data_IF_117493837261
#
_entry.id   IF_117493837261
#
_cell.length_a   1.000
_cell.length_b   1.000
_cell.length_c   1.000
_cell.angle_alpha   90.00
_cell.angle_beta   90.00
_cell.angle_gamma   90.00
#
_symmetry.space_group_name_H-M   'P 1'
#
loop_
_entity.id
_entity.type
_entity.pdbx_description
1 polymer ?
#
# COMPACT_ATOMS: atom_id res chain seq x y z
N UNK A 1 4.57 -2.85 20.41
CA UNK A 1 6.06 -2.24 18.96
C UNK A 1 6.47 -0.68 19.36
N UNK A 2 5.03 0.54 19.47
CA UNK A 2 5.39 1.91 19.39
C UNK A 2 5.98 2.42 20.44
N UNK A 3 6.05 1.89 21.43
CA UNK A 3 5.94 1.93 22.99
C UNK A 3 7.38 1.75 23.01
N UNK A 4 7.69 0.29 22.26
CA UNK A 4 9.55 -0.10 22.62
C UNK A 4 10.44 0.95 21.25
N UNK A 5 9.76 2.05 20.50
CA UNK A 5 10.07 2.68 19.11
C UNK A 5 11.20 2.16 18.09
N UNK A 6 9.81 0.99 17.84
CA UNK A 6 9.94 0.35 16.60
C UNK A 6 9.68 1.17 15.29
N UNK A 7 10.54 1.41 14.67
CA UNK A 7 10.19 3.00 13.88
C UNK A 7 9.02 2.60 12.14
N UNK A 8 8.41 1.32 12.41
CA UNK A 8 7.55 1.02 11.72
C UNK A 8 6.33 0.50 12.05
N UNK A 9 6.22 0.98 13.44
CA UNK A 9 5.12 0.47 14.08
C UNK A 9 3.57 1.54 13.98
N UNK A 10 2.76 0.72 14.01
CA UNK A 10 1.17 1.24 13.07
C UNK A 10 0.40 1.84 14.98
N UNK A 11 -0.67 2.81 14.44
CA UNK A 11 -1.77 3.23 15.56
C UNK A 11 -2.97 1.89 15.21
N UNK A 12 -3.37 1.16 16.11
CA UNK A 12 -3.82 -0.12 16.09
C UNK A 12 -5.24 0.69 16.44
N UNK A 13 -6.70 0.47 15.88
CA UNK A 13 -7.87 0.86 16.42
C UNK A 13 -8.56 -0.56 15.91
N UNK A 14 -9.63 -1.16 17.14
CA UNK A 14 -10.53 -2.18 16.49
C UNK A 14 -10.12 -3.65 16.06
N UNK A 15 -8.65 -3.60 17.25
CA UNK A 15 -7.53 -5.14 17.50
C UNK A 15 -7.04 -5.21 16.11
N UNK A 16 -7.76 -5.08 15.28
CA UNK A 16 -7.37 -5.85 13.93
C UNK A 16 -7.51 -5.00 12.27
N UNK A 17 -7.73 -3.28 12.72
CA UNK A 17 -7.19 -2.43 11.97
C UNK A 17 -6.64 -1.38 12.37
N UNK A 18 -5.46 -0.89 11.61
CA UNK A 18 -4.95 0.37 12.09
C UNK A 18 -4.61 1.41 10.47
N UNK A 19 -4.01 2.46 11.01
CA UNK A 19 -2.95 3.44 10.11
C UNK A 19 -1.84 2.93 10.59
N UNK A 20 -1.78 1.85 9.53
CA UNK A 20 -0.81 0.80 9.87
C UNK A 20 1.13 1.78 8.83
N UNK A 21 0.83 2.46 8.35
CA UNK A 21 2.61 2.80 7.56
C UNK A 21 2.84 3.84 8.03
N UNK A 22 3.88 4.37 7.70
CA UNK A 22 4.90 5.42 8.07
C UNK A 22 5.06 5.75 9.96
N UNK A 23 5.08 4.50 10.29
CA UNK A 23 5.75 4.53 12.17
C UNK A 23 4.71 5.27 12.62
N UNK A 24 3.95 5.77 12.66
CA UNK A 24 2.78 6.81 13.78
C UNK A 24 2.62 6.12 14.90
N UNK A 25 2.66 4.67 15.34
CA UNK A 25 2.70 4.19 17.01
C UNK A 25 4.03 4.72 16.55
N UNK A 26 5.69 4.62 16.59
CA UNK A 26 6.40 5.15 17.06
C UNK A 26 6.81 6.35 17.29
N UNK A 27 5.98 7.21 16.70
CA UNK A 27 6.18 8.66 16.92
C UNK A 27 4.85 9.07 18.23
N UNK A 28 3.85 8.04 18.29
CA UNK A 28 2.78 8.35 19.47
C UNK A 28 3.31 7.59 20.72
N UNK A 29 4.57 6.87 20.32
CA UNK A 29 5.25 5.64 21.85
C UNK A 29 6.13 6.84 22.40
N UNK A 30 7.23 8.08 21.41
CA UNK A 30 8.12 9.02 21.50
C UNK A 30 7.37 9.49 22.30
N UNK A 31 6.50 10.17 22.42
CA UNK A 31 5.80 10.97 23.12
C UNK A 31 5.24 10.67 23.94
N UNK A 32 5.42 9.35 24.66
CA UNK A 32 4.45 8.59 25.97
C UNK A 32 3.26 8.86 25.89
N UNK A 33 2.44 8.58 24.46
CA UNK A 33 1.11 8.86 24.17
C UNK A 33 0.28 7.68 23.85
N UNK A 34 -0.45 6.63 24.94
CA UNK A 34 -0.51 5.75 24.57
C UNK A 34 -2.08 5.61 23.91
N UNK A 35 -2.67 6.39 23.93
CA UNK A 35 -3.91 6.09 23.04
C UNK A 35 -4.79 7.39 23.25
N UNK A 36 -5.89 7.51 22.14
CA UNK A 36 -6.58 8.63 22.17
C UNK A 36 -8.22 7.74 21.85
N UNK A 37 -9.08 8.64 22.90
CA UNK A 37 -10.34 7.69 22.83
C UNK A 37 -11.03 9.13 22.79
N UNK A 38 -12.05 8.63 21.80
CA UNK A 38 -13.41 9.58 21.27
C UNK A 38 -14.60 9.41 21.96
N UNK A 39 -15.18 10.19 22.16
CA UNK A 39 -17.28 9.86 22.30
C UNK A 39 -17.79 10.62 21.95
N UNK A 40 -18.57 10.66 20.60
CA UNK A 40 -19.52 11.47 20.12
C UNK A 40 -20.88 11.16 20.52
N UNK A 41 -21.21 12.55 20.99
CA UNK A 41 -22.76 12.34 21.31
C UNK A 41 -23.97 13.54 20.53
N UNK A 42 -23.04 13.67 19.57
CA UNK A 42 -24.16 14.99 18.56
C UNK A 42 -23.73 13.97 17.01
N UNK A 43 -25.60 13.95 16.18
CA UNK A 43 -25.22 13.50 15.00
C UNK A 43 -24.93 14.75 14.25
N UNK A 44 -24.06 14.57 12.89
CA UNK A 44 -23.87 15.44 12.24
C UNK A 44 -24.64 15.63 11.36
N UNK A 45 -25.06 17.04 11.14
CA UNK A 45 -26.51 17.36 10.49
C UNK A 45 -25.77 17.10 8.65
N UNK A 46 -27.13 16.73 8.17
CA UNK A 46 -27.02 16.52 6.56
C UNK A 46 -27.59 17.52 5.90
N UNK A 47 -27.13 17.96 5.47
CA UNK A 47 -28.13 18.80 4.19
C UNK A 47 -28.92 18.78 3.17
N UNK A 48 -28.86 17.97 2.54
CA UNK A 48 -29.95 17.52 1.48
C UNK A 48 -30.03 15.47 1.69
N UNK A 49 -30.34 14.92 2.21
CA UNK A 49 -30.58 13.65 2.62
C UNK A 49 -30.49 12.68 1.52
N UNK A 50 -31.04 13.43 0.57
CA UNK A 50 -31.65 12.33 -1.03
C UNK A 50 -30.47 11.74 -1.89
N UNK A 51 -29.46 12.59 -2.48
CA UNK A 51 -28.32 12.23 -2.91
C UNK A 51 -27.89 10.87 -2.02
N UNK A 52 -27.62 11.55 -0.20
CA UNK A 52 -26.41 10.02 0.39
C UNK A 52 -27.41 9.22 0.46
N UNK A 53 -28.82 8.85 0.58
CA UNK A 53 -29.67 7.64 0.72
C UNK A 53 -29.98 6.65 -1.25
N UNK A 54 -29.73 7.48 -1.87
CA UNK A 54 -29.69 7.34 -3.84
C UNK A 54 -28.33 6.63 -3.86
N UNK A 55 -27.24 7.28 -3.32
CA UNK A 55 -25.86 6.56 -3.46
C UNK A 55 -25.65 5.30 -2.41
N UNK A 56 -26.47 5.03 -1.36
CA UNK A 56 -26.26 4.33 -0.44
C UNK A 56 -27.29 2.57 -0.77
N UNK A 57 -28.12 3.36 -1.60
CA UNK A 57 -29.12 2.51 -2.10
C UNK A 57 -28.70 1.95 -3.51
N UNK A 58 -28.04 2.53 -4.15
CA UNK A 58 -26.78 2.03 -5.22
C UNK A 58 -25.94 0.76 -4.83
N UNK A 59 -25.32 1.26 -3.91
CA UNK A 59 -24.36 0.27 -3.12
C UNK A 59 -24.74 -0.57 -3.02
N UNK A 60 -25.76 -0.66 -1.95
CA UNK A 60 -26.60 -1.96 -1.65
C UNK A 60 -26.91 -3.10 -2.67
N UNK A 61 -27.29 -2.34 -4.36
CA UNK A 61 -28.38 -3.02 -4.99
C UNK A 61 -26.94 -3.84 -5.90
N UNK A 62 -25.75 -3.00 -5.83
CA UNK A 62 -24.65 -3.20 -7.21
C UNK A 62 -23.53 -3.87 -6.80
N UNK A 63 -23.17 -3.75 -4.97
CA UNK A 63 -21.74 -4.33 -4.64
C UNK A 63 -21.34 -5.59 -4.85
N UNK A 64 -22.54 -6.44 -4.89
CA UNK A 64 -22.48 -8.11 -5.54
C UNK A 64 -21.17 -8.36 -6.72
N UNK A 65 -21.80 -7.55 -7.72
CA UNK A 65 -21.52 -7.25 -8.81
C UNK A 65 -20.62 -6.74 -9.08
N UNK A 66 -19.90 -5.47 -8.96
CA UNK A 66 -19.05 -4.58 -9.05
C UNK A 66 -17.90 -4.97 -8.13
N UNK A 67 -18.20 -5.91 -6.77
CA UNK A 67 -17.49 -6.30 -5.94
C UNK A 67 -16.93 -7.88 -5.66
N UNK A 68 -17.24 -8.24 -6.67
CA UNK A 68 -17.27 -10.03 -6.67
C UNK A 68 -16.16 -10.55 -6.10
N UNK A 69 -15.28 -10.21 -6.38
CA UNK A 69 -14.04 -10.51 -5.68
C UNK A 69 -13.90 -10.87 -4.18
N UNK A 70 -14.51 -9.71 -3.80
CA UNK A 70 -14.30 -9.48 -1.94
C UNK A 70 -16.15 -9.63 -1.50
N UNK A 71 -16.75 -9.57 -2.21
CA UNK A 71 -17.99 -9.50 -1.66
C UNK A 71 -18.15 -11.36 -0.49
N UNK A 72 -18.85 -11.31 0.56
CA UNK A 72 -19.20 -12.12 1.11
C UNK A 72 -20.30 -13.19 0.53
N UNK A 73 -19.59 -14.70 0.23
CA UNK A 73 -20.44 -15.52 -0.62
C UNK A 73 -20.30 -15.83 -1.77
N UNK A 74 -19.12 -14.98 -2.70
CA UNK A 74 -18.59 -14.67 -3.61
C UNK A 74 -17.26 -14.66 -3.65
N UNK A 75 -16.59 -13.98 -3.60
CA UNK A 75 -15.07 -13.51 -3.68
C UNK A 75 -14.36 -13.80 -1.56
N UNK A 76 -12.97 -13.72 -1.48
CA UNK A 76 -12.36 -14.21 -0.38
C UNK A 76 -11.56 -13.06 0.42
N UNK A 77 -12.06 -12.06 -0.38
CA UNK A 77 -11.17 -10.72 0.01
C UNK A 77 -9.64 -10.60 -0.60
N UNK A 78 -8.72 -9.65 -0.22
CA UNK A 78 -7.91 -9.24 -1.23
C UNK A 78 -7.03 -10.24 -1.45
N UNK A 79 -6.43 -11.38 0.00
CA UNK A 79 -5.72 -12.69 -0.37
C UNK A 79 -6.00 -13.44 -1.47
N UNK A 80 -7.34 -13.56 -1.86
CA UNK A 80 -7.44 -14.59 -3.12
C UNK A 80 -7.19 -14.24 -4.14
N UNK A 81 -6.31 -12.55 -4.33
CA UNK A 81 -5.81 -12.16 -5.68
C UNK A 81 -3.75 -12.55 -5.58
N UNK A 82 -3.23 -13.27 -4.56
CA UNK A 82 -2.25 -13.84 -4.51
C UNK A 82 -1.89 -14.85 -5.51
N UNK A 83 -2.92 -16.12 -5.58
CA UNK A 83 -2.17 -16.81 -6.89
C UNK A 83 -2.18 -16.25 -8.51
N UNK A 84 -3.10 -15.42 -8.60
CA UNK A 84 -3.30 -14.06 -9.63
C UNK A 84 -2.25 -13.74 -9.71
N UNK A 85 -1.54 -12.78 -9.04
CA UNK A 85 -0.48 -11.65 -9.35
C UNK A 85 0.86 -12.98 -9.62
N UNK A 86 0.96 -14.40 -8.71
CA UNK A 86 2.10 -15.01 -8.92
C UNK A 86 2.20 -15.36 -10.74
N UNK A 87 0.35 -15.85 -11.22
CA UNK A 87 0.77 -16.13 -12.46
C UNK A 87 1.31 -14.88 -13.67
N UNK A 88 0.87 -14.07 -12.82
CA UNK A 88 1.15 -12.67 -14.16
C UNK A 88 2.04 -11.88 -13.42
N UNK A 89 2.97 -12.27 -12.92
CA UNK A 89 4.22 -11.76 -12.22
C UNK A 89 4.47 -10.40 -11.70
N UNK A 90 2.89 -10.40 -11.07
CA UNK A 90 2.70 -9.42 -9.98
C UNK A 90 3.31 -9.40 -8.74
N UNK A 91 3.71 -10.51 -8.12
CA UNK A 91 3.98 -10.98 -7.05
C UNK A 91 5.24 -10.70 -6.96
N UNK A 92 5.74 -9.89 -5.63
CA UNK A 92 7.13 -9.29 -5.19
C UNK A 92 8.00 -10.94 -4.49
N UNK A 93 8.54 -11.52 -5.20
CA UNK A 93 9.16 -12.90 -4.26
C UNK A 93 10.71 -12.68 -4.08
N UNK A 94 10.95 -13.50 -3.12
CA UNK A 94 12.64 -13.20 -2.55
C UNK A 94 13.07 -11.74 -2.62
N UNK A 95 12.51 -11.08 -1.72
CA UNK A 95 12.82 -9.49 -1.83
C UNK A 95 12.86 -8.40 -3.20
N UNK A 96 12.01 -9.24 -3.85
CA UNK A 96 12.27 -8.44 -5.14
C UNK A 96 13.06 -8.87 -6.67
N UNK A 97 13.69 -10.74 -6.29
CA UNK A 97 14.96 -10.95 -6.61
C UNK A 97 14.32 -11.96 -7.95
N UNK A 98 13.42 -12.65 -7.18
CA UNK A 98 12.75 -13.98 -8.30
C UNK A 98 11.64 -13.69 -8.94
N UNK A 99 11.36 -14.04 -10.36
CA UNK A 99 10.06 -14.16 -11.20
C UNK A 99 9.08 -15.07 -10.60
N UNK A 100 9.49 -16.08 -9.99
CA UNK A 100 8.13 -17.06 -10.18
C UNK A 100 8.51 -17.53 -8.59
N UNK A 101 7.21 -18.12 -7.62
CA UNK A 101 6.74 -18.62 -6.93
C UNK A 101 6.29 -19.78 -6.81
N UNK A 102 7.37 -21.08 -6.83
CA UNK A 102 6.70 -22.27 -7.45
C UNK A 102 5.33 -23.23 -5.89
N UNK A 103 5.51 -22.79 -5.01
CA UNK A 103 4.60 -22.61 -4.30
C UNK A 103 3.55 -21.48 -3.85
N UNK A 104 3.13 -20.91 -4.75
CA UNK A 104 2.02 -19.76 -4.48
C UNK A 104 0.57 -20.51 -4.47
N UNK A 105 0.42 -21.64 -4.96
CA UNK A 105 -0.69 -22.46 -4.88
C UNK A 105 -1.05 -23.25 -3.27
N UNK A 106 0.10 -23.44 -2.64
CA UNK A 106 0.05 -23.13 -0.66
C UNK A 106 -0.57 -22.14 -0.30
N UNK A 107 -0.80 -20.87 -0.78
CA UNK A 107 -0.46 -19.98 0.04
C UNK A 107 -2.38 -18.87 -0.45
N UNK A 108 -2.99 -19.83 -0.81
CA UNK A 108 -4.05 -19.45 -1.61
C UNK A 108 -5.11 -18.67 -0.27
N UNK A 109 -6.38 -17.69 -1.04
CA UNK A 109 -7.33 -17.68 -0.22
C UNK A 109 -8.29 -18.74 0.14
N UNK A 110 -8.42 -19.53 -1.17
CA UNK A 110 -9.29 -20.70 -0.94
C UNK A 110 -8.52 -21.83 0.15
N UNK A 111 -7.34 -21.67 0.24
CA UNK A 111 -7.26 -22.83 1.09
C UNK A 111 -6.91 -22.20 2.25
N UNK A 112 -6.41 -21.01 2.75
CA UNK A 112 -6.88 -20.27 4.02
C UNK A 112 -8.25 -20.51 4.54
N UNK A 113 -9.41 -20.51 3.69
CA UNK A 113 -10.64 -20.64 3.98
C UNK A 113 -11.07 -22.14 4.51
N UNK A 114 -10.63 -22.67 3.77
CA UNK A 114 -10.42 -24.10 3.81
C UNK A 114 -9.46 -24.53 5.58
N UNK A 115 -8.90 -24.03 5.80
CA UNK A 115 -8.16 -24.06 6.89
C UNK A 115 -8.31 -23.85 8.22
N UNK A 116 -8.71 -22.26 7.85
CA UNK A 116 -8.89 -21.34 8.97
C UNK A 116 -9.69 -20.33 9.29
N UNK A 117 -10.65 -20.26 8.40
CA UNK A 117 -11.90 -19.36 8.29
C UNK A 117 -13.14 -19.78 9.51
N UNK A 118 -13.17 -18.60 10.64
CA UNK A 118 -14.07 -18.74 11.10
C UNK A 118 -15.49 -18.23 10.79
N UNK A 119 -15.11 -16.98 10.53
CA UNK A 119 -16.69 -16.06 10.07
C UNK A 119 -15.92 -15.26 9.29
N UNK A 120 -16.67 -14.24 8.37
CA UNK A 120 -16.52 -13.06 7.78
C UNK A 120 -16.92 -11.75 8.73
N UNK A 121 -15.78 -10.66 8.66
CA UNK A 121 -15.56 -9.55 9.37
C UNK A 121 -16.09 -8.23 8.20
N UNK A 122 -16.76 -6.85 8.86
CA UNK A 122 -16.55 -5.97 7.81
C UNK A 122 -16.11 -3.96 8.46
N UNK A 123 -15.88 -3.45 7.84
CA UNK A 123 -16.26 -1.90 8.29
C UNK A 123 -17.24 -1.44 8.67
N UNK A 124 -17.63 -0.98 9.34
CA UNK A 124 -18.57 0.27 9.67
C UNK A 124 -20.00 0.18 8.95
N UNK A 125 -20.97 -0.13 8.84
CA UNK A 125 -21.93 -0.12 7.61
C UNK A 125 -21.67 -0.64 6.38
N UNK A 126 -20.30 -1.12 5.87
CA UNK A 126 -20.33 -2.42 4.69
C UNK A 126 -21.00 -3.49 4.48
N UNK A 127 -21.67 -3.61 2.79
CA UNK A 127 -22.28 -4.37 3.22
C UNK A 127 -21.45 -5.72 2.34
N UNK A 128 -20.18 -5.70 2.03
CA UNK A 128 -19.43 -6.19 1.23
C UNK A 128 -18.72 -7.43 2.24
N UNK A 129 -18.55 -7.31 3.38
CA UNK A 129 -17.48 -8.07 4.44
C UNK A 129 -16.29 -8.69 3.85
N UNK A 130 -15.60 -7.90 3.68
CA UNK A 130 -14.29 -8.48 2.96
C UNK A 130 -13.27 -9.29 3.68
N UNK A 131 -13.29 -8.75 4.81
CA UNK A 131 -12.67 -9.18 5.58
C UNK A 131 -12.90 -10.40 6.37
N UNK A 132 -11.83 -10.99 6.60
CA UNK A 132 -11.73 -12.57 7.48
C UNK A 132 -11.56 -12.65 8.99
N UNK A 133 -11.86 -13.56 9.08
CA UNK A 133 -11.42 -13.99 10.79
C UNK A 133 -11.03 -15.23 11.09
N UNK A 134 -9.61 -15.40 11.22
CA UNK A 134 -9.02 -17.21 11.51
C UNK A 134 -9.30 -17.39 12.49
N UNK A 135 -9.32 -18.30 12.90
CA UNK A 135 -8.77 -19.57 14.02
C UNK A 135 -8.13 -20.68 13.76
N UNK A 136 -7.50 -21.20 14.59
CA UNK A 136 -6.49 -22.59 14.63
C UNK A 136 -6.14 -22.56 16.02
N UNK A 137 -6.88 -23.71 16.88
CA UNK A 137 -6.81 -24.54 18.14
C UNK A 137 -5.36 -25.42 18.16
N UNK A 138 -4.15 -24.66 18.87
CA UNK A 138 -3.24 -25.43 18.91
C UNK A 138 -2.40 -25.35 20.76
N UNK A 139 -2.32 -26.68 21.41
CA UNK A 139 -1.56 -26.42 22.37
C UNK A 139 -0.08 -25.58 22.15
N UNK A 140 0.47 -25.23 21.04
CA UNK A 140 1.59 -24.87 20.71
C UNK A 140 1.17 -23.43 20.27
N UNK A 141 1.65 -22.16 20.73
CA UNK A 141 1.38 -21.26 20.85
C UNK A 141 1.54 -20.18 19.23
N UNK A 142 2.51 -21.17 18.69
CA UNK A 142 3.21 -20.53 17.84
C UNK A 142 2.23 -20.90 16.26
N UNK A 143 0.96 -22.19 16.96
CA UNK A 143 0.53 -23.14 16.04
C UNK A 143 -0.90 -21.56 16.17
N UNK A 144 -1.11 -21.87 17.34
CA UNK A 144 -2.49 -20.76 17.73
C UNK A 144 -2.82 -19.52 16.94
N UNK A 145 -4.27 -19.58 16.19
CA UNK A 145 -4.66 -18.37 15.66
C UNK A 145 -5.49 -17.68 16.71
N UNK A 146 -5.58 -16.66 16.84
CA UNK A 146 -6.39 -15.58 17.19
C UNK A 146 -7.65 -15.33 17.11
N UNK A 147 -8.53 -15.30 16.47
CA UNK A 147 -9.75 -14.61 16.02
C UNK A 147 -9.99 -13.23 16.42
N UNK A 148 -9.47 -12.72 17.17
CA UNK A 148 -9.34 -11.29 17.82
C UNK A 148 -9.06 -10.58 16.70
N UNK A 149 -7.53 -11.08 15.88
CA UNK A 149 -6.57 -9.81 15.44
C UNK A 149 -6.92 -10.63 13.71
N UNK A 150 -8.01 -11.16 13.29
CA UNK A 150 -8.20 -11.65 12.05
C UNK A 150 -7.53 -12.34 10.86
N UNK A 151 -7.69 -12.32 9.95
CA UNK A 151 -6.51 -12.33 9.08
C UNK A 151 -5.85 -11.66 8.33
N UNK A 152 -4.89 -12.37 7.31
CA UNK A 152 -4.24 -11.59 6.57
C UNK A 152 -4.76 -10.79 5.43
N UNK A 153 -4.37 -10.03 4.95
CA UNK A 153 -4.91 -9.43 3.78
C UNK A 153 -3.62 -10.13 2.51
N UNK A 154 -3.64 -9.53 1.45
CA UNK A 154 -3.37 -10.04 0.11
C UNK A 154 -1.56 -9.21 0.45
N UNK A 155 -1.55 -7.92 0.95
CA UNK A 155 0.19 -7.31 1.50
C UNK A 155 0.40 -8.12 2.74
N UNK A 156 -0.25 -8.72 3.44
CA UNK A 156 0.37 -8.79 4.76
C UNK A 156 0.97 -10.87 4.26
N UNK A 157 0.00 -11.10 3.25
CA UNK A 157 0.36 -12.45 2.91
C UNK A 157 1.27 -12.69 2.04
N UNK A 158 1.46 -11.90 1.21
CA UNK A 158 2.76 -11.62 0.20
C UNK A 158 3.91 -10.91 0.85
N UNK A 159 4.27 -10.09 1.63
CA UNK A 159 5.27 -9.80 2.60
C UNK A 159 5.80 -10.73 3.21
N UNK A 160 4.93 -11.49 4.10
CA UNK A 160 5.28 -12.57 5.61
C UNK A 160 5.92 -13.58 4.53
N UNK A 161 5.11 -14.33 3.56
CA UNK A 161 5.08 -15.41 2.71
C UNK A 161 6.29 -15.23 1.54
N UNK A 162 5.48 -15.35 0.29
CA UNK A 162 6.75 -14.70 -0.93
C UNK A 162 8.07 -14.42 -0.94
N UNK A 163 7.31 -13.03 -0.34
CA UNK A 163 8.69 -12.01 -0.28
C UNK A 163 9.99 -12.70 0.74
N UNK A 164 9.64 -13.87 1.82
CA UNK A 164 10.67 -14.23 2.57
C UNK A 164 10.88 -15.78 2.40
N UNK A 165 10.13 -15.88 1.68
CA UNK A 165 10.00 -17.53 0.77
C UNK A 165 9.20 -18.49 1.54
N UNK A 166 8.41 -18.23 2.07
CA UNK A 166 7.21 -19.15 3.33
C UNK A 166 6.53 -19.63 2.59
N UNK A 167 6.11 -20.61 2.60
CA UNK A 167 4.80 -20.91 1.81
C UNK A 167 4.15 -21.94 3.05
N UNK A 168 4.22 -21.35 4.31
CA UNK A 168 3.61 -21.73 5.68
C UNK A 168 2.36 -21.12 5.81
N UNK A 169 0.83 -21.70 5.04
CA UNK A 169 0.05 -20.94 5.99
C UNK A 169 -0.20 -20.04 7.05
N UNK A 170 0.17 -21.52 8.06
CA UNK A 170 0.10 -21.09 9.58
C UNK A 170 0.70 -20.34 9.67
N UNK A 171 2.30 -20.39 9.29
CA UNK A 171 3.07 -19.21 9.75
C UNK A 171 3.02 -17.94 9.50
N UNK A 172 2.72 -17.77 8.31
CA UNK A 172 2.45 -16.53 7.59
C UNK A 172 1.28 -15.96 8.75
N UNK A 173 0.00 -16.47 8.02
CA UNK A 173 -1.19 -16.38 9.59
C UNK A 173 -0.59 -16.20 10.83
N UNK A 174 0.14 -16.37 11.51
CA UNK A 174 0.59 -16.21 13.10
C UNK A 174 1.47 -15.04 13.06
N UNK A 175 2.66 -14.80 11.88
CA UNK A 175 3.05 -13.86 11.49
C UNK A 175 2.04 -12.47 11.63
N UNK A 176 1.23 -12.77 10.91
CA UNK A 176 0.54 -11.11 10.41
C UNK A 176 -0.49 -11.50 12.45
N UNK A 177 -1.11 -12.17 12.40
CA UNK A 177 -1.87 -12.13 14.16
C UNK A 177 -0.83 -11.42 14.72
N UNK A 178 0.63 -11.97 14.29
CA UNK A 178 1.73 -10.77 16.03
C UNK A 178 1.82 -9.34 15.19
N UNK A 179 2.07 -9.06 14.27
CA UNK A 179 1.91 -8.04 13.63
C UNK A 179 0.56 -7.27 14.41
N UNK A 180 -0.26 -7.88 13.72
CA UNK A 180 -1.88 -6.97 14.37
C UNK A 180 -2.01 -6.88 16.19
N UNK A 181 -0.83 -7.73 16.68
CA UNK A 181 -1.05 -7.81 18.28
C UNK A 181 -0.13 -6.89 18.91
N UNK A 182 1.05 -7.10 18.24
CA UNK A 182 2.24 -5.74 18.64
C UNK A 182 2.10 -4.33 17.96
N UNK A 183 0.98 -3.90 16.93
CA UNK A 183 0.95 -2.67 16.37
C UNK A 183 2.10 -2.54 15.17
N UNK A 184 2.52 -3.14 14.43
CA UNK A 184 3.53 -3.48 13.23
C UNK A 184 2.82 -3.43 12.45
N UNK A 185 3.58 -2.52 11.00
CA UNK A 185 3.12 -3.00 9.68
C UNK A 185 3.86 -4.14 9.03
N UNK A 186 2.70 -4.95 8.58
CA UNK A 186 3.06 -6.17 7.96
C UNK A 186 4.22 -6.23 7.20
N UNK A 187 4.24 -5.08 6.06
CA UNK A 187 4.70 -5.09 4.94
C UNK A 187 6.48 -4.74 5.08
N UNK A 188 6.49 -3.75 5.83
CA UNK A 188 8.19 -2.96 6.41
C UNK A 188 8.63 -4.18 7.40
N UNK A 189 7.77 -5.26 7.79
CA UNK A 189 7.98 -6.36 8.64
C UNK A 189 8.77 -7.40 8.02
N UNK A 190 7.90 -8.26 7.01
CA UNK A 190 8.02 -8.82 5.83
C UNK A 190 9.57 -8.54 4.91
N UNK A 191 9.70 -7.33 4.74
CA UNK A 191 10.78 -6.80 3.79
C UNK A 191 11.85 -6.54 4.51
N UNK A 192 12.10 -6.00 5.69
CA UNK A 192 13.07 -6.37 6.84
C UNK A 192 13.34 -7.58 6.60
N UNK A 193 12.79 -8.38 7.45
CA UNK A 193 13.17 -10.03 7.43
C UNK A 193 13.82 -10.49 6.04
N UNK A 194 13.21 -10.45 5.06
CA UNK A 194 13.89 -10.83 3.46
C UNK A 194 14.80 -10.03 3.30
N UNK A 195 15.14 -8.89 3.47
CA UNK A 195 16.53 -8.02 3.38
C UNK A 195 17.39 -8.57 4.37
N UNK A 196 17.13 -8.93 5.40
CA UNK A 196 18.35 -9.76 6.31
C UNK A 196 18.72 -11.43 5.54
N UNK A 197 17.71 -12.08 5.28
CA UNK A 197 17.84 -13.10 4.80
C UNK A 197 18.64 -13.26 3.32
N UNK A 198 18.47 -11.62 2.88
CA UNK A 198 19.31 -11.60 1.92
C UNK A 198 20.88 -11.35 1.86
N UNK A 199 21.20 -10.70 3.14
CA UNK A 199 22.34 -10.49 3.50
C UNK A 199 22.96 -11.87 3.73
N UNK A 200 22.15 -12.74 4.51
CA UNK A 200 22.98 -14.20 5.06
C UNK A 200 23.21 -14.86 3.70
N UNK A 201 22.41 -15.32 2.89
CA UNK A 201 22.56 -15.52 1.53
C UNK A 201 24.08 -14.53 0.85
N UNK A 202 24.17 -13.89 1.02
CA UNK A 202 25.41 -12.53 0.37
C UNK A 202 26.74 -12.83 0.86
N UNK A 203 26.37 -13.54 2.59
CA UNK A 203 27.86 -13.48 3.06
C UNK A 203 27.72 -11.81 3.96
N UNK A 204 27.01 -11.30 3.70
CA UNK A 204 27.32 -9.81 4.23
C UNK A 204 26.78 -9.70 6.08
N UNK A 205 26.18 -10.83 6.43
CA UNK A 205 25.94 -11.25 7.31
C UNK A 205 26.08 -12.60 7.86
N UNK A 206 26.29 -12.71 9.42
CA UNK A 206 26.62 -14.57 9.28
C UNK A 206 25.77 -15.05 10.84
N UNK A 207 25.90 -16.02 11.41
CA UNK A 207 24.98 -16.39 13.03
C UNK A 207 26.02 -15.48 13.96
N UNK A 208 27.21 -14.98 13.88
CA UNK A 208 28.04 -14.17 14.62
C UNK A 208 27.21 -12.95 14.93
N UNK A 209 27.00 -12.28 13.63
CA UNK A 209 26.34 -11.04 13.62
C UNK A 209 24.95 -10.78 14.26
N UNK A 210 24.33 -11.99 14.60
CA UNK A 210 22.69 -12.33 14.59
C UNK A 210 22.69 -12.67 16.05
N UNK A 211 23.30 -12.84 16.83
CA UNK A 211 23.79 -13.09 17.99
C UNK A 211 23.53 -15.20 18.03
N UNK A 212 23.74 -15.65 17.11
CA UNK A 212 23.38 -17.14 16.86
C UNK A 212 22.24 -17.38 16.04
N UNK A 213 21.44 -16.47 15.78
CA UNK A 213 20.02 -16.78 14.48
C UNK A 213 20.74 -16.54 13.30
N UNK A 214 20.27 -17.83 12.54
CA UNK A 214 20.53 -18.00 10.40
C UNK A 214 19.26 -17.26 10.25
N UNK A 215 19.50 -16.54 8.94
CA UNK A 215 17.93 -16.07 8.62
C UNK A 215 17.89 -16.55 7.39
N UNK A 216 17.52 -17.95 7.35
CA UNK A 216 17.52 -18.64 6.35
C UNK A 216 16.09 -18.56 5.37
N UNK A 217 16.21 -18.65 3.70
CA UNK A 217 14.85 -18.28 3.33
C UNK A 217 14.29 -19.30 3.37
N UNK A 218 12.69 -19.23 3.13
CA UNK A 218 11.60 -20.16 3.84
C UNK A 218 11.49 -20.96 5.35
N UNK A 219 12.11 -20.15 6.05
CA UNK A 219 12.42 -20.30 6.99
C UNK A 219 11.38 -20.18 8.00
N UNK A 220 9.87 -20.81 8.18
CA UNK A 220 8.75 -20.47 8.58
C UNK A 220 8.47 -20.33 10.06
N UNK A 221 9.61 -21.24 11.05
CA UNK A 221 9.55 -20.64 12.79
C UNK A 221 10.83 -19.94 13.00
N UNK A 222 11.41 -19.36 11.96
CA UNK A 222 12.24 -17.99 11.63
C UNK A 222 11.56 -16.94 11.75
N UNK A 223 10.35 -17.08 11.09
CA UNK A 223 9.25 -15.89 10.49
C UNK A 223 8.98 -15.15 11.60
N UNK A 224 8.03 -16.28 11.87
CA UNK A 224 7.42 -16.32 13.56
C UNK A 224 8.15 -15.44 14.57
N UNK A 225 8.93 -16.30 14.62
CA UNK A 225 9.90 -15.81 15.87
C UNK A 225 10.86 -14.53 16.04
N UNK A 226 10.76 -14.06 14.54
CA UNK A 226 11.72 -12.87 13.87
C UNK A 226 10.45 -11.46 14.12
N UNK A 227 9.55 -11.70 14.06
CA UNK A 227 8.49 -10.42 14.01
C UNK A 227 8.13 -10.54 15.75
N UNK A 228 8.43 -11.30 16.65
CA UNK A 228 8.51 -11.17 17.87
C UNK A 228 9.91 -10.36 18.42
N UNK A 229 10.60 -10.41 17.65
CA UNK A 229 12.19 -10.24 18.50
C UNK A 229 12.24 -8.34 18.13
N UNK A 230 11.44 -8.79 17.21
CA UNK A 230 11.25 -7.05 16.05
C UNK A 230 10.27 -6.42 17.45
N UNK A 231 8.81 -6.84 17.34
CA UNK A 231 8.22 -6.04 18.32
C UNK A 231 8.98 -6.12 20.00
N UNK A 232 9.61 -6.52 20.12
CA UNK A 232 10.12 -6.82 21.45
C UNK A 232 11.86 -5.67 21.85
N UNK A 233 12.15 -5.77 20.56
CA UNK A 233 13.83 -5.56 19.99
C UNK A 233 14.64 -6.01 20.84
N UNK A 234 14.15 -7.67 21.10
CA UNK A 234 15.32 -8.59 21.65
C UNK A 234 16.40 -9.03 20.66
N UNK A 235 17.31 -9.33 21.01
CA UNK A 235 18.44 -9.16 20.05
C UNK A 235 19.01 -8.59 18.76
N UNK A 236 18.86 -9.01 17.77
CA UNK A 236 18.98 -9.13 16.46
C UNK A 236 17.80 -8.00 16.12
N UNK A 237 16.76 -8.46 16.69
CA UNK A 237 15.44 -8.09 16.26
C UNK A 237 15.23 -6.50 16.85
N UNK A 238 16.09 -5.60 17.67
CA UNK A 238 16.84 -3.97 17.67
C UNK A 238 17.02 -3.46 16.44
N UNK A 239 17.82 -4.22 15.75
CA UNK A 239 18.66 -3.82 14.56
C UNK A 239 17.11 -3.58 13.16
N UNK A 240 16.65 -4.97 13.36
CA UNK A 240 15.39 -5.31 12.62
C UNK A 240 14.27 -4.07 12.73
N UNK A 241 14.41 -3.53 13.81
CA UNK A 241 13.17 -2.86 14.50
C UNK A 241 13.57 -1.31 13.66
N UNK A 242 14.89 -0.95 12.99
CA UNK A 242 14.93 0.22 12.26
C UNK A 242 14.53 0.14 10.77
N UNK A 243 14.52 -0.78 10.51
CA UNK A 243 13.62 -0.95 8.69
C UNK A 243 14.65 -0.88 8.16
N UNK A 244 14.47 -0.98 6.27
CA UNK A 244 15.45 -1.92 5.34
C UNK A 244 16.36 -0.65 5.39
N UNK A 245 15.83 1.10 5.05
CA UNK A 245 17.31 1.74 4.65
C UNK A 245 18.22 2.51 5.82
N UNK A 246 17.82 2.17 6.94
CA UNK A 246 18.55 1.78 7.92
C UNK A 246 19.73 1.18 8.57
N UNK A 247 19.10 -0.25 7.91
CA UNK A 247 19.59 -1.31 7.80
C UNK A 247 21.16 -1.36 6.74
N UNK A 248 20.50 -0.79 6.23
CA UNK A 248 21.66 -0.74 4.78
C UNK A 248 22.67 -0.09 4.57
N UNK A 249 22.15 0.92 5.72
CA UNK A 249 23.20 2.91 6.06
C UNK A 249 24.41 1.88 6.92
N UNK A 250 23.69 0.86 8.03
CA UNK A 250 24.78 0.28 8.93
C UNK A 250 25.44 -0.51 8.08
N UNK A 251 24.68 -1.81 7.30
CA UNK A 251 25.77 -2.73 6.80
C UNK A 251 26.80 -2.14 5.75
N UNK A 252 26.52 -0.78 4.91
CA UNK A 252 26.73 -0.63 4.01
C UNK A 252 26.97 -0.44 2.58
N UNK A 253 27.37 0.23 1.19
CA UNK A 253 26.42 0.09 0.55
C UNK A 253 26.71 -0.61 -0.52
N UNK A 254 27.46 -1.68 -0.72
CA UNK A 254 26.82 -3.37 -0.82
C UNK A 254 25.38 -3.97 -0.67
N UNK A 255 24.76 -3.17 -0.10
CA UNK A 255 23.34 -3.58 0.43
C UNK A 255 22.67 -2.69 -0.71
N UNK A 256 22.83 -1.12 -1.42
CA UNK A 256 22.27 -0.99 -1.92
C UNK A 256 21.18 -1.60 -3.03
N UNK A 257 22.00 -2.33 -3.95
CA UNK A 257 21.27 -2.99 -4.84
C UNK A 257 20.05 -3.46 -4.57
N UNK A 258 19.72 -3.95 -3.26
CA UNK A 258 18.77 -5.07 -3.00
C UNK A 258 18.09 -4.38 -1.40
N UNK A 259 18.28 -2.83 -1.48
CA UNK A 259 17.66 -1.98 -0.18
C UNK A 259 16.21 -1.27 -0.95
N UNK A 260 14.90 -2.26 -0.51
CA UNK A 260 13.84 -1.91 -1.40
C UNK A 260 13.24 -1.28 -0.55
N UNK A 261 12.99 0.11 -0.69
CA UNK A 261 12.68 1.49 -0.29
C UNK A 261 12.83 2.60 -0.96
N UNK A 262 11.64 3.26 -0.96
CA UNK A 262 11.20 4.74 -1.43
C UNK A 262 11.06 5.37 -0.50
N UNK A 263 12.01 6.62 -0.03
CA UNK A 263 12.30 7.67 0.69
C UNK A 263 11.96 6.89 2.38
N UNK A 264 13.19 6.02 2.38
CA UNK A 264 12.87 5.03 3.85
C UNK A 264 12.15 4.50 4.37
N UNK A 265 11.29 4.19 3.20
CA UNK A 265 9.83 3.22 3.23
C UNK A 265 9.80 1.78 2.52
N UNK A 266 9.73 0.90 3.04
CA UNK A 266 9.81 -0.63 2.10
C UNK A 266 8.66 -0.18 1.24
N UNK A 267 8.92 -1.15 -0.07
CA UNK A 267 7.74 -0.78 -1.20
C UNK A 267 6.91 -1.84 -0.78
N UNK A 268 5.49 -1.72 -1.15
CA UNK A 268 4.14 -2.53 -1.07
C UNK A 268 4.26 -3.64 -1.67
N UNK A 269 3.26 -4.69 -1.81
CA UNK A 269 3.48 -6.22 -2.72
C UNK A 269 2.93 -5.86 -4.14
N UNK A 270 3.52 -5.24 -4.71
CA UNK A 270 3.12 -4.72 -6.09
C UNK A 270 4.14 -4.80 -6.91
N UNK A 271 4.39 -5.25 -8.04
CA UNK A 271 5.16 -5.53 -8.75
C UNK A 271 5.87 -4.31 -10.09
N UNK A 272 6.57 -3.51 -9.50
CA UNK A 272 6.39 -2.16 -11.12
C UNK A 272 6.85 -2.98 -11.91
N UNK A 273 7.70 -3.95 -12.85
CA UNK A 273 7.87 -4.28 -14.01
C UNK A 273 6.83 -4.72 -14.74
N UNK A 274 5.58 -5.17 -13.89
CA UNK A 274 4.37 -5.17 -14.63
C UNK A 274 3.84 -4.26 -14.42
N UNK A 275 3.86 -3.21 -13.98
CA UNK A 275 2.62 -1.97 -13.53
C UNK A 275 3.64 -0.61 -13.48
N UNK A 276 4.05 -0.01 -14.68
CA UNK A 276 4.48 1.17 -15.08
C UNK A 276 4.23 2.08 -14.16
N UNK A 277 3.29 2.52 -14.60
CA UNK A 277 2.57 4.11 -13.84
C UNK A 277 2.65 4.03 -12.44
N UNK A 278 2.08 2.46 -11.55
CA UNK A 278 2.04 2.16 -10.29
C UNK A 278 4.18 2.44 -9.59
N UNK A 279 4.58 1.85 -10.38
CA UNK A 279 6.66 2.31 -9.93
C UNK A 279 6.45 4.25 -10.58
N UNK A 280 5.96 5.09 -10.88
CA UNK A 280 6.03 6.34 -11.02
C UNK A 280 5.37 7.01 -10.02
N UNK A 281 4.31 6.67 -9.52
CA UNK A 281 3.42 6.47 -8.06
C UNK A 281 4.20 6.18 -6.81
N UNK A 282 4.74 4.76 -6.70
CA UNK A 282 5.53 4.60 -5.72
C UNK A 282 6.76 5.65 -5.64
N UNK A 283 7.72 5.81 -6.84
CA UNK A 283 8.59 7.16 -6.62
C UNK A 283 8.25 8.46 -5.95
N UNK A 284 6.73 9.14 -6.61
CA UNK A 284 6.74 10.51 -6.36
C UNK A 284 5.57 10.79 -4.94
N UNK A 285 5.23 9.20 -4.25
CA UNK A 285 4.18 9.46 -3.18
C UNK A 285 4.86 10.04 -2.12
N UNK A 286 4.18 11.11 -1.41
CA UNK A 286 4.77 12.01 -0.28
C UNK A 286 5.50 11.60 0.89
N UNK A 287 4.89 9.93 1.09
CA UNK A 287 5.22 8.99 1.92
C UNK A 287 5.89 8.01 2.22
N UNK A 288 6.69 8.23 0.88
CA UNK A 288 6.95 6.86 0.46
C UNK A 288 6.30 5.84 -0.49
N UNK A 289 6.88 4.54 -0.74
CA UNK A 289 6.22 4.09 -1.72
C UNK A 289 4.73 3.57 -1.02
N UNK A 290 3.78 4.05 -1.92
CA UNK A 290 2.01 3.13 -1.11
C UNK A 290 1.19 2.62 -2.81
N UNK A 291 0.86 1.78 -2.50
CA UNK A 291 -0.18 0.98 -3.15
C UNK A 291 -1.67 1.45 -3.42
N UNK A 292 -2.15 2.10 -2.40
CA UNK A 292 -3.13 2.31 -1.54
C UNK A 292 -4.05 3.54 -2.40
N UNK A 293 -3.05 5.03 -2.35
CA UNK A 293 -2.89 6.18 -2.96
C UNK A 293 -2.39 6.09 -4.21
N UNK A 294 -2.75 5.08 -5.06
CA UNK A 294 -1.91 4.65 -6.58
C UNK A 294 -2.57 3.96 -7.27
N UNK A 295 -1.74 3.90 -8.49
CA UNK A 295 -2.62 3.16 -10.07
C UNK A 295 -2.40 2.10 -10.32
N UNK A 296 -3.23 1.11 -9.84
CA UNK A 296 -2.57 -0.17 -10.23
C UNK A 296 -3.04 -0.51 -12.15
N UNK A 297 -2.24 -0.08 -12.86
CA UNK A 297 -1.87 -0.31 -14.35
C UNK A 297 -3.00 -1.45 -14.66
N UNK A 298 -3.02 -2.66 -14.16
CA UNK A 298 -3.97 -3.85 -14.68
C UNK A 298 -5.30 -3.94 -14.60
N UNK A 299 -5.75 -2.38 -13.51
CA UNK A 299 -7.24 -2.23 -14.09
C UNK A 299 -8.33 -1.86 -15.16
N UNK A 300 -6.40 -1.43 -16.22
CA UNK A 300 -6.72 -0.22 -17.27
C UNK A 300 -6.71 -1.29 -18.49
N UNK A 301 -6.29 -2.52 -18.43
CA UNK A 301 -6.04 -3.17 -19.56
C UNK A 301 -6.98 -3.66 -20.65
N UNK A 302 -7.72 -3.63 -20.06
CA UNK A 302 -9.55 -3.80 -20.76
C UNK A 302 -10.32 -2.79 -20.41
N UNK A 303 -11.27 -2.91 -21.56
CA UNK A 303 -12.45 -2.18 -21.87
C UNK A 303 -13.45 -2.80 -20.22
N UNK A 304 -13.96 -1.71 -19.22
CA UNK A 304 -14.42 -2.39 -18.39
C UNK A 304 -14.81 -0.60 -17.24
N UNK A 305 -15.62 -1.26 -16.18
CA UNK A 305 -16.21 -0.32 -15.26
C UNK A 305 -15.20 1.12 -15.11
N UNK A 306 -13.97 1.00 -14.51
CA UNK A 306 -12.80 1.72 -14.19
C UNK A 306 -12.38 2.59 -15.47
N UNK A 307 -12.24 1.84 -16.40
CA UNK A 307 -12.28 2.73 -17.52
C UNK A 307 -13.30 3.71 -17.62
N UNK A 308 -15.14 2.88 -17.68
CA UNK A 308 -15.76 3.87 -17.62
C UNK A 308 -15.92 5.06 -16.95
N UNK A 309 -15.52 4.99 -15.81
CA UNK A 309 -15.43 5.93 -14.81
C UNK A 309 -14.16 6.78 -14.76
N UNK A 310 -13.24 6.91 -15.36
CA UNK A 310 -12.63 7.93 -15.90
C UNK A 310 -12.92 8.51 -17.17
N UNK A 311 -13.15 8.16 -18.13
CA UNK A 311 -14.03 8.72 -19.34
C UNK A 311 -15.47 9.10 -19.18
N UNK A 312 -16.04 9.14 -18.03
CA UNK A 312 -17.27 9.81 -17.48
C UNK A 312 -17.08 11.22 -16.97
N UNK A 313 -15.33 11.54 -16.63
CA UNK A 313 -14.98 12.94 -16.03
C UNK A 313 -14.62 13.52 -17.32
N UNK A 314 -13.92 13.15 -18.83
CA UNK A 314 -13.57 13.23 -19.42
C UNK A 314 -14.14 13.92 -20.61
N UNK A 315 -14.05 14.81 -21.86
CA UNK A 315 -14.47 15.25 -23.25
C UNK A 315 -14.15 13.77 -24.17
N UNK A 316 -15.23 13.59 -25.07
CA UNK A 316 -14.99 12.57 -25.83
C UNK A 316 -13.76 12.60 -26.66
N UNK A 317 -13.25 13.39 -27.03
CA UNK A 317 -11.63 13.56 -27.57
C UNK A 317 -10.43 13.49 -26.43
N UNK A 318 -10.43 13.36 -25.10
CA UNK A 318 -9.69 13.09 -24.17
C UNK A 318 -9.62 11.60 -23.58
N UNK A 319 -10.83 10.83 -24.05
CA UNK A 319 -11.35 9.50 -23.44
C UNK A 319 -10.07 8.26 -23.77
N UNK A 320 -9.45 7.81 -22.28
CA UNK A 320 -8.91 7.11 -22.43
C UNK A 320 -9.28 5.42 -22.90
N UNK A 321 -8.46 5.05 -23.64
CA UNK A 321 -8.69 3.45 -24.17
C UNK A 321 -7.97 2.74 -23.00
N UNK A 322 -8.38 1.11 -23.27
CA UNK A 322 -7.59 0.10 -22.42
C UNK A 322 -5.94 -0.29 -23.46
N UNK A 323 -5.02 0.01 -22.00
CA UNK A 323 -3.83 0.08 -22.31
C UNK A 323 -3.07 -1.06 -21.41
N UNK A 324 -1.75 -1.40 -22.47
CA UNK A 324 -1.11 -2.59 -21.29
C UNK A 324 -0.65 -1.92 -20.59
N UNK A 325 0.22 -2.54 -19.32
CA UNK A 325 -0.15 -2.55 -18.01
C UNK A 325 1.61 -2.00 -17.87
N UNK A 326 2.70 -2.24 -18.75
CA UNK A 326 3.73 -1.77 -19.07
C UNK A 326 4.01 -0.94 -20.18
N UNK A 327 3.41 0.39 -20.06
CA UNK A 327 3.19 1.37 -21.09
C UNK A 327 3.41 2.49 -20.30
N UNK A 328 4.15 3.38 -20.69
CA UNK A 328 4.36 4.75 -19.93
C UNK A 328 4.22 5.62 -21.18
N UNK A 329 3.25 6.61 -21.56
CA UNK A 329 2.94 7.23 -22.43
C UNK A 329 1.99 8.39 -22.56
N UNK A 330 2.04 9.23 -22.63
CA UNK A 330 1.51 10.57 -22.32
C UNK A 330 -0.39 10.13 -22.01
N UNK A 331 -0.87 9.28 -22.82
CA UNK A 331 -2.33 8.41 -22.29
C UNK A 331 -2.50 8.15 -20.78
N UNK A 332 -0.90 7.33 -20.74
CA UNK A 332 -0.91 6.99 -19.27
C UNK A 332 -0.80 7.67 -18.35
N UNK A 333 0.21 8.86 -18.36
CA UNK A 333 0.43 10.29 -17.80
C UNK A 333 -1.14 10.35 -17.26
N UNK A 334 -1.64 10.79 -18.32
CA UNK A 334 -2.99 11.32 -18.01
C UNK A 334 -4.21 10.73 -17.23
N UNK A 335 -4.29 9.54 -17.38
CA UNK A 335 -5.01 8.41 -16.87
C UNK A 335 -4.31 8.47 -15.40
N UNK A 336 -2.82 8.34 -15.01
CA UNK A 336 -2.60 8.43 -13.68
C UNK A 336 -2.72 9.77 -13.59
N UNK A 337 -2.32 10.70 -13.63
CA UNK A 337 -3.01 11.88 -13.30
C UNK A 337 -4.20 12.14 -12.30
N UNK A 338 -5.48 11.98 -13.52
CA UNK A 338 -6.63 12.01 -12.98
C UNK A 338 -7.12 10.32 -11.75
N UNK A 339 -6.29 9.53 -11.86
CA UNK A 339 -6.56 8.39 -10.75
C UNK A 339 -5.94 8.82 -9.99
N UNK A 340 -4.65 9.40 -9.71
CA UNK A 340 -3.74 9.71 -8.71
C UNK A 340 -4.21 10.56 -7.81
N UNK A 341 -4.98 11.70 -8.81
CA UNK A 341 -5.81 12.36 -7.48
C UNK A 341 -7.08 12.25 -7.06
N UNK A 342 -7.76 11.10 -7.78
CA UNK A 342 -8.99 10.77 -7.29
C UNK A 342 -9.02 9.54 -5.52
N UNK A 343 -7.89 8.48 -6.31
CA UNK A 343 -7.36 8.49 -5.11
C UNK A 343 -7.10 8.88 -3.56
N UNK A 344 -6.01 10.05 -3.63
CA UNK A 344 -6.35 11.32 -2.37
C UNK A 344 -7.30 11.82 -2.10
N UNK A 345 -8.69 12.01 -2.63
CA UNK A 345 -9.42 12.38 -2.75
C UNK A 345 -10.15 11.68 -1.70
N UNK A 346 -10.17 10.16 -2.31
CA UNK A 346 -10.87 9.10 -1.48
C UNK A 346 -10.49 8.96 -0.05
N UNK A 347 -8.94 9.30 0.02
CA UNK A 347 -8.39 9.32 1.64
C UNK A 347 -8.67 10.47 1.82
N UNK A 348 -9.10 11.73 1.55
CA UNK A 348 -9.17 13.12 1.99
C UNK A 348 -10.54 13.20 2.25
N UNK A 349 -11.79 11.95 1.78
CA UNK A 349 -13.07 11.92 2.28
C UNK A 349 -13.33 10.98 3.07
N UNK A 350 -11.98 9.84 4.17
CA UNK A 350 -11.93 8.82 4.64
C UNK A 350 -13.49 7.97 3.97
N UNK A 351 -12.88 7.75 2.71
CA UNK A 351 -13.59 6.64 1.95
C UNK A 351 -12.87 5.24 1.49
N UNK A 352 -13.48 4.67 1.37
CA UNK A 352 -12.85 3.03 1.22
C UNK A 352 -12.35 3.11 -0.44
N UNK A 353 -11.37 2.73 -1.33
CA UNK A 353 -10.92 2.99 -2.47
C UNK A 353 -11.66 2.01 -2.96
N UNK A 354 -12.01 0.90 -2.59
CA UNK A 354 -12.48 -0.49 -3.25
C UNK A 354 -13.91 0.02 -3.71
N UNK A 355 -14.97 0.80 -3.27
CA UNK A 355 -16.23 1.59 -3.47
C UNK A 355 -16.65 1.88 -4.88
N UNK A 356 -17.06 1.31 -5.66
CA UNK A 356 -17.42 1.08 -7.31
C UNK A 356 -17.95 2.60 -7.41
N UNK A 357 -17.65 3.75 -6.44
CA UNK A 357 -18.51 4.42 -6.89
C UNK A 357 -18.13 5.70 -7.90
N UNK A 358 -19.15 5.92 -9.52
CA UNK A 358 -18.12 7.54 -10.35
C UNK A 358 -18.26 8.70 -9.76
N UNK A 359 -17.41 9.78 -10.44
CA UNK A 359 -16.91 10.96 -9.84
C UNK A 359 -17.92 11.66 -9.77
N UNK A 360 -19.36 11.71 -10.38
CA UNK A 360 -20.45 12.07 -10.09
C UNK A 360 -21.07 12.00 -8.91
N UNK A 361 -21.26 10.76 -8.94
CA UNK A 361 -21.97 9.89 -7.37
C UNK A 361 -20.92 10.71 -6.11
N UNK A 362 -19.53 10.73 -5.96
CA UNK A 362 -18.73 11.73 -5.15
C UNK A 362 -18.95 13.17 -4.84
N UNK A 363 -19.54 13.38 -6.11
CA UNK A 363 -19.35 14.89 -6.04
C UNK A 363 -21.07 14.91 -5.42
N UNK A 364 -22.42 14.22 -6.25
CA UNK A 364 -23.70 14.15 -5.28
C UNK A 364 -23.32 14.44 -3.87
N UNK A 365 -22.69 13.03 -3.17
CA UNK A 365 -22.64 13.03 -1.82
C UNK A 365 -22.26 13.67 -0.99
N UNK A 366 -21.61 14.57 -1.65
CA UNK A 366 -20.48 15.56 -0.69
C UNK A 366 -21.53 16.75 -0.66
N UNK A 367 -22.18 17.36 -1.97
CA UNK A 367 -23.09 17.92 -2.21
C UNK A 367 -24.22 17.74 -1.25
N UNK A 368 -24.85 16.62 -0.89
CA UNK A 368 -25.75 16.49 -0.30
C UNK A 368 -24.94 16.11 1.35
N UNK A 369 -24.14 16.11 1.51
CA UNK A 369 -23.81 16.09 3.45
C UNK A 369 -23.49 17.28 3.48
N UNK A 370 -22.59 18.29 2.74
CA UNK A 370 -22.03 19.74 3.39
C UNK A 370 -22.77 20.72 2.98
N UNK A 371 -23.97 20.81 1.34
CA UNK A 371 -24.68 21.60 0.91
C UNK A 371 -23.87 22.85 0.42
N UNK A 372 -22.78 22.02 -0.50
CA UNK A 372 -22.22 23.24 -0.70
C UNK A 372 -21.99 22.36 -2.41
N UNK A 373 -21.30 22.89 -3.04
CA UNK A 373 -21.78 22.19 -4.73
C UNK A 373 -20.77 22.04 -4.80
N UNK A 374 -20.56 20.57 -4.78
CA UNK A 374 -19.29 19.85 -5.28
C UNK A 374 -19.48 19.40 -7.08
N UNK A 375 -18.18 19.84 -7.87
CA UNK A 375 -18.24 19.37 -9.30
C UNK A 375 -17.19 18.72 -9.30
N UNK A 376 -16.86 17.53 -10.50
CA UNK A 376 -15.82 16.62 -10.54
C UNK A 376 -14.39 17.35 -10.33
N UNK A 377 -14.49 18.12 -10.87
CA UNK A 377 -13.17 19.47 -10.88
C UNK A 377 -12.71 19.39 -9.21
N UNK A 378 -14.02 19.96 -8.78
CA UNK A 378 -13.64 20.23 -7.31
C UNK A 378 -12.83 19.09 -6.47
N UNK A 379 -13.27 17.77 -6.76
CA UNK A 379 -12.76 16.30 -6.80
C UNK A 379 -11.52 16.25 -6.66
N UNK A 380 -11.16 16.46 -7.90
CA UNK A 380 -9.71 16.35 -8.31
C UNK A 380 -9.37 17.50 -8.33
N UNK A 381 -9.33 18.20 -7.50
CA UNK A 381 -8.43 19.52 -7.05
C UNK A 381 -8.37 19.48 -5.47
N UNK A 382 -9.06 18.25 -4.83
CA UNK A 382 -9.01 18.44 -3.47
C UNK A 382 -7.54 17.28 -3.34
N UNK A 383 -7.60 16.40 -4.25
CA UNK A 383 -6.54 15.13 -4.27
C UNK A 383 -5.60 16.08 -4.48
N UNK A 384 -5.11 16.91 -5.54
CA UNK A 384 -4.06 17.45 -6.22
C UNK A 384 -3.34 18.54 -4.80
N UNK A 385 -4.68 19.31 -4.68
CA UNK A 385 -4.16 20.28 -3.28
C UNK A 385 -3.33 19.42 -2.15
N UNK A 386 -4.03 17.85 -1.90
CA UNK A 386 -3.37 17.10 -0.51
C UNK A 386 -2.08 16.91 -1.06
N UNK A 387 -2.04 16.27 -2.54
CA UNK A 387 -0.31 15.62 -2.85
C UNK A 387 0.57 17.15 -2.46
N UNK A 388 -0.13 18.65 -3.14
CA UNK A 388 0.86 19.82 -3.25
C UNK A 388 1.11 19.87 -1.65
N UNK A 389 -0.01 20.09 -1.04
CA UNK A 389 0.73 20.07 0.56
C UNK A 389 1.88 19.23 1.25
N UNK A 390 1.23 18.40 0.85
CA UNK A 390 2.54 17.10 0.99
C UNK A 390 3.86 17.48 0.53
N UNK A 391 3.93 17.55 -0.47
CA UNK A 391 5.16 17.89 -1.50
C UNK A 391 5.94 19.16 -0.58
N UNK A 392 5.16 20.27 -0.47
CA UNK A 392 5.62 21.55 0.45
C UNK A 392 6.25 20.84 1.50
N UNK A 393 5.61 20.27 2.32
CA UNK A 393 6.10 19.67 4.04
C UNK A 393 7.05 18.68 3.32
N UNK A 394 7.56 17.75 2.45
CA UNK A 394 8.74 17.36 2.16
C UNK A 394 9.70 18.19 1.79
N UNK A 395 9.66 18.95 0.75
CA UNK A 395 10.19 19.85 0.50
C UNK A 395 10.83 21.06 1.61
N UNK A 396 10.28 21.48 2.44
CA UNK A 396 10.45 21.91 4.26
C UNK A 396 11.41 20.79 4.78
N UNK A 397 11.65 19.90 4.75
CA UNK A 397 12.05 18.89 5.64
C UNK A 397 13.19 17.93 4.81
N UNK A 398 13.29 18.95 3.43
CA UNK A 398 14.98 18.56 2.82
C UNK A 398 14.61 17.22 1.76
N UNK A 399 13.73 16.80 1.65
CA UNK A 399 13.35 16.15 0.37
C UNK A 399 13.70 16.67 -0.73
N UNK A 400 14.04 16.44 -2.07
CA UNK A 400 13.97 16.73 -3.47
C UNK A 400 13.47 16.10 -4.12
N UNK A 401 13.65 16.44 -5.76
CA UNK A 401 13.81 15.27 -6.75
C UNK A 401 14.10 14.20 -6.98
N UNK A 402 15.68 14.08 -5.99
CA UNK A 402 16.38 13.11 -6.16
C UNK A 402 16.07 12.04 -5.28
N UNK A 403 14.73 12.19 -4.02
CA UNK A 403 14.45 11.28 -3.05
C UNK A 403 13.49 10.38 -4.34
N UNK A 404 12.38 11.12 -5.57
CA UNK A 404 11.80 10.53 -6.34
C UNK A 404 12.40 9.35 -7.00
N UNK A 405 12.55 8.13 -6.79
CA UNK A 405 13.13 6.96 -7.39
C UNK A 405 12.68 5.65 -6.57
N UNK A 406 12.76 4.74 -8.01
CA UNK A 406 13.05 3.29 -7.32
C UNK A 406 14.11 2.83 -7.10
N UNK A 407 13.60 1.85 -6.19
CA UNK A 407 14.84 1.00 -5.64
C UNK A 407 16.19 0.29 -7.44
N UNK A 408 17.51 0.65 -6.85
CA UNK A 408 18.03 -0.01 -8.06
C UNK A 408 17.69 -1.08 -8.52
N UNK A 409 17.01 -2.30 -8.03
CA UNK A 409 17.00 -3.27 -8.18
C UNK A 409 15.45 -3.65 -9.43
N UNK A 410 14.36 -2.88 -8.99
CA UNK A 410 12.84 -2.78 -9.41
C UNK A 410 13.11 -2.15 -11.16
N UNK A 411 14.86 -1.29 -11.32
CA UNK A 411 15.34 -0.75 -13.24
C UNK A 411 15.78 -1.76 -13.99
N UNK A 412 15.76 -3.05 -13.22
CA UNK A 412 16.24 -4.17 -13.62
C UNK A 412 15.27 -5.27 -14.23
N UNK A 413 15.24 -5.81 -15.77
CA UNK A 413 14.35 -6.81 -16.26
C UNK A 413 14.97 -8.28 -15.47
N UNK A 414 13.81 -8.79 -15.15
CA UNK A 414 13.73 -10.05 -15.27
C UNK A 414 14.35 -11.10 -16.41
N UNK A 415 15.19 -12.31 -16.25
CA UNK A 415 15.99 -12.90 -17.34
C UNK A 415 14.57 -14.18 -17.65
N UNK A 416 13.75 -14.23 -17.20
CA UNK A 416 12.74 -15.44 -17.15
C UNK A 416 11.10 -14.87 -16.32
N UNK A 417 10.34 -16.10 -16.80
CA UNK A 417 9.25 -15.52 -15.92
C UNK A 417 8.11 -15.04 -16.74
N UNK A 418 6.64 -14.52 -16.23
CA UNK A 418 5.39 -13.91 -16.67
C UNK A 418 6.65 -12.95 -17.47
N UNK A 419 7.32 -11.78 -16.93
CA UNK A 419 7.67 -10.34 -17.04
C UNK A 419 9.07 -10.24 -17.34
N UNK A 420 9.67 -11.08 -18.42
CA UNK A 420 10.37 -11.39 -18.48
C UNK A 420 10.87 -10.01 -19.43
N UNK A 421 11.90 -9.49 -19.58
CA UNK A 421 12.73 -7.87 -20.49
C UNK A 421 11.57 -6.98 -20.33
N UNK A 422 11.33 -7.12 -19.36
CA UNK A 422 10.32 -5.76 -19.04
C UNK A 422 11.02 -5.04 -17.64
N UNK A 423 10.89 -3.55 -17.87
CA UNK A 423 11.93 -2.75 -16.99
C UNK A 423 11.71 -1.30 -17.88
N UNK A 424 11.11 -0.56 -15.82
CA UNK A 424 11.39 0.99 -16.65
C UNK A 424 12.73 1.37 -16.43
N UNK A 425 13.07 2.15 -17.12
CA UNK A 425 14.93 2.67 -17.78
C UNK A 425 14.62 3.51 -17.21
N UNK A 426 16.25 3.92 -16.55
CA UNK A 426 16.52 5.67 -16.34
C UNK A 426 15.89 6.80 -17.04
N UNK A 427 15.89 6.39 -18.59
CA UNK A 427 15.53 7.54 -19.49
C UNK A 427 13.77 7.96 -19.49
N UNK A 428 13.06 6.33 -19.58
CA UNK A 428 11.92 6.27 -19.27
C UNK A 428 11.45 6.87 -18.06
N UNK A 429 11.70 6.47 -16.98
CA UNK A 429 11.52 6.99 -15.80
C UNK A 429 11.65 8.14 -15.24
N UNK A 430 12.53 8.70 -15.37
CA UNK A 430 12.64 10.06 -15.49
C UNK A 430 12.28 11.56 -16.79
N UNK A 431 11.94 10.36 -18.12
CA UNK A 431 10.51 11.17 -18.50
C UNK A 431 9.06 11.48 -17.72
N UNK A 432 9.24 10.35 -17.41
CA UNK A 432 7.46 9.87 -16.67
C UNK A 432 7.31 10.86 -15.37
N UNK A 433 8.08 10.71 -14.73
CA UNK A 433 8.77 11.98 -13.50
C UNK A 433 8.43 13.15 -14.08
N UNK A 434 9.41 13.90 -14.72
CA UNK A 434 9.27 15.42 -15.48
C UNK A 434 7.92 15.59 -15.83
N UNK A 435 7.05 14.87 -16.34
CA UNK A 435 6.12 14.69 -16.94
C UNK A 435 5.00 14.64 -15.83
N UNK A 436 5.17 13.88 -15.10
CA UNK A 436 4.36 13.97 -13.71
C UNK A 436 4.12 15.48 -13.11
N UNK A 437 5.46 16.30 -13.11
CA UNK A 437 5.68 17.16 -12.45
C UNK A 437 4.96 18.68 -13.23
N UNK A 438 5.22 18.22 -14.26
CA UNK A 438 4.17 18.75 -15.44
C UNK A 438 2.63 19.20 -15.30
N UNK A 439 2.03 17.66 -15.13
CA UNK A 439 0.56 17.47 -14.85
C UNK A 439 0.24 18.11 -13.25
N UNK A 440 0.77 18.17 -12.51
CA UNK A 440 0.84 18.84 -11.44
C UNK A 440 1.24 20.35 -11.24
N UNK A 441 1.54 21.20 -12.32
CA UNK A 441 2.49 22.15 -12.31
C UNK A 441 3.35 22.74 -11.19
N UNK A 442 3.83 21.59 -11.42
CA UNK A 442 5.03 21.60 -10.50
C UNK A 442 6.47 21.71 -11.09
N UNK A 443 7.47 22.24 -11.11
CA UNK A 443 8.83 22.68 -11.79
C UNK A 443 9.67 21.18 -12.24
N UNK A 444 9.50 20.66 -13.50
CA UNK A 444 9.85 20.06 -14.47
C UNK A 444 11.05 19.07 -13.18
N UNK A 445 11.98 19.95 -13.31
CA UNK A 445 13.39 19.17 -12.82
C UNK A 445 13.39 19.15 -11.59
N UNK A 446 12.94 20.29 -10.45
CA UNK A 446 13.36 19.81 -8.95
C UNK A 446 11.84 19.52 -8.30
N UNK A 447 10.32 19.35 -8.91
CA UNK A 447 9.17 18.70 -8.31
C UNK A 447 9.06 19.83 -7.63
N UNK A 448 9.72 21.60 -7.59
CA UNK A 448 8.57 22.27 -6.53
C UNK A 448 7.43 22.80 -7.27
N UNK A 449 6.48 23.26 -6.59
CA UNK A 449 5.20 23.57 -6.91
C UNK A 449 5.60 25.24 -7.55
N UNK A 450 4.91 25.67 -8.54
CA UNK A 450 5.11 26.89 -9.17
C UNK A 450 3.81 27.83 -8.50
N UNK A 451 4.30 28.64 -8.63
CA UNK A 451 3.14 29.87 -8.03
C UNK A 451 2.01 29.81 -8.91
N UNK A 452 1.60 29.78 -9.94
CA UNK A 452 0.32 29.14 -10.94
C UNK A 452 -0.45 27.93 -10.37
N UNK A 453 0.15 26.84 -9.70
CA UNK A 453 -0.21 25.81 -8.96
C UNK A 453 -0.26 26.30 -7.47
N UNK A 454 0.24 26.91 -6.95
CA UNK A 454 -0.44 27.48 -5.51
C UNK A 454 -1.57 28.18 -5.67
N UNK A 455 -1.64 29.44 -6.24
CA UNK A 455 -2.39 29.97 -6.46
C UNK A 455 -3.62 29.70 -6.96
N UNK A 456 -4.02 28.63 -8.00
CA UNK A 456 -4.88 28.24 -8.02
C UNK A 456 -5.60 26.61 -7.57
N UNK A 457 -4.63 26.34 -6.57
CA UNK A 457 -5.05 25.28 -4.48
C UNK A 457 -5.07 25.82 -3.77
N UNK A 458 -5.34 27.80 -3.85
CA UNK A 458 -5.36 28.13 -2.94
C UNK A 458 -4.98 27.88 -1.91
N UNK A 459 -3.48 28.03 -1.82
CA UNK A 459 -2.22 27.68 -1.17
C UNK A 459 -1.22 28.84 -1.29
N UNK A 460 -1.47 29.75 -1.53
CA UNK A 460 -0.52 30.88 -1.56
C UNK A 460 0.09 31.65 -0.04
N UNK A 461 -0.69 31.34 1.04
CA UNK A 461 -0.38 31.73 2.20
C UNK A 461 0.28 30.95 2.25
N UNK A 462 0.81 29.78 2.23
CA UNK A 462 2.12 29.03 2.30
C UNK A 462 3.33 29.45 1.80
N UNK A 463 3.48 30.33 0.62
CA UNK A 463 4.75 30.88 0.50
C UNK A 463 5.43 32.08 0.88
N UNK A 464 4.68 32.75 2.03
CA UNK A 464 5.38 33.85 3.14
C UNK A 464 6.30 32.77 4.25
N UNK A 465 7.80 32.99 3.97
CA UNK A 465 8.38 32.45 5.45
C UNK A 465 7.80 32.57 6.91
N UNK A 466 7.34 32.13 7.18
CA UNK A 466 6.84 31.99 8.75
C UNK A 466 8.23 32.86 9.91
#
# INVERSE_FOLDING_TARGET
>A
AGENGVLFSSIMHDVNRAAGRNGLGALMGSKNLKAVAVRGTTNLPIANRKPVTSTAKWLGANYKEMMAWAAEGIGRGTQDSLAHWSYVGGLPIKNFSEPVFENAHLLTGERNYEMFLKERDTCQACPVNCKQVFENESANPYQKLRPEYGGPEYEAMAALGPTCMVDDNLAVSKANELCNAYGMDAISTGVSIAFVMECFERGILTAADTGGVEFRWGDADLLVRAVEMIANRDGFGDILAAGVARMSQRFGPQTDEFNMTVKGQEIPMHEPRLKYSLGIGYAVAPVGADHQMNVHDTTYTTDNDSIWRVNSALPPELQIKPMPAQVLDEDKLRLFYLELNFAHFQDCALNCQFYPYSYEQYAELLTGVTGCEYTIADILAVGERAQTLCRLFNLREGFTAEDDRLPKRIRKAFDSGPIAGHEISDELFDWARRRWYEHMAWDPQTGVPTARALERLDLNELLTPS
#
